data_IF_269575532131
#
_entry.id   IF_269575532131
#
_cell.length_a   1.000
_cell.length_b   1.000
_cell.length_c   1.000
_cell.angle_alpha   90.00
_cell.angle_beta   90.00
_cell.angle_gamma   90.00
#
_symmetry.space_group_name_H-M   'P 1'
#
loop_
_entity.id
_entity.type
_entity.pdbx_description
1 polymer ?
#
# COMPACT_ATOMS: atom_id res chain seq x y z
N UNK A 1 -19.09 19.37 0.76
CA UNK A 1 -19.09 17.71 -0.07
C UNK A 1 -20.23 17.30 -0.43
N UNK A 2 -21.48 17.15 -0.09
CA UNK A 2 -22.54 16.43 -0.37
C UNK A 2 -23.24 17.36 -1.34
N UNK A 3 -23.67 18.18 -1.39
CA UNK A 3 -23.81 19.37 -2.30
C UNK A 3 -23.28 19.16 -3.72
N UNK A 4 -21.51 19.23 -3.68
CA UNK A 4 -20.95 19.27 -4.69
C UNK A 4 -20.66 17.49 -5.55
N UNK A 5 -21.53 16.73 -4.62
CA UNK A 5 -21.31 15.26 -5.34
C UNK A 5 -22.59 15.33 -6.23
N UNK A 6 -23.59 15.96 -5.73
CA UNK A 6 -25.16 15.93 -6.12
C UNK A 6 -25.43 16.68 -6.95
N UNK A 7 -24.36 17.51 -7.94
CA UNK A 7 -24.72 18.32 -9.28
C UNK A 7 -25.26 17.49 -9.84
N UNK A 8 -26.03 17.74 -10.75
CA UNK A 8 -26.91 17.14 -11.57
C UNK A 8 -26.02 17.03 -12.71
N UNK A 9 -25.33 17.93 -12.97
CA UNK A 9 -24.15 18.24 -14.69
C UNK A 9 -23.01 17.28 -13.95
N UNK A 10 -22.51 16.18 -14.82
CA UNK A 10 -21.78 15.34 -14.49
C UNK A 10 -19.93 16.31 -14.73
N UNK A 11 -20.13 17.20 -15.96
CA UNK A 11 -18.89 17.70 -15.98
C UNK A 11 -18.44 18.56 -14.76
N UNK A 12 -19.69 19.22 -14.35
CA UNK A 12 -19.26 20.06 -12.89
C UNK A 12 -19.48 19.47 -11.64
N UNK A 13 -19.80 18.03 -11.71
CA UNK A 13 -19.81 17.35 -10.45
C UNK A 13 -18.18 16.84 -10.23
N UNK A 14 -18.18 17.00 -8.81
CA UNK A 14 -17.10 16.54 -7.96
C UNK A 14 -16.54 15.31 -8.53
N UNK A 15 -14.86 14.89 -8.28
CA UNK A 15 -14.67 13.98 -8.77
C UNK A 15 -14.09 13.42 -8.06
N UNK A 16 -13.81 11.95 -7.53
CA UNK A 16 -13.65 11.15 -6.10
C UNK A 16 -12.39 11.88 -5.63
N UNK A 17 -11.34 11.86 -6.32
CA UNK A 17 -10.53 12.44 -6.00
C UNK A 17 -10.16 13.64 -5.44
N UNK A 18 -11.06 14.66 -6.16
CA UNK A 18 -11.03 16.28 -5.27
C UNK A 18 -12.28 16.07 -3.65
N UNK A 19 -13.10 15.27 -4.02
CA UNK A 19 -13.74 14.58 -2.91
C UNK A 19 -13.05 14.32 -1.68
N UNK A 20 -11.84 13.53 -2.34
CA UNK A 20 -11.16 12.99 -1.05
C UNK A 20 -10.41 14.12 -0.25
N UNK A 21 -9.97 14.95 -1.03
CA UNK A 21 -9.45 16.37 -0.80
C UNK A 21 -9.99 17.38 0.36
N UNK A 22 -11.36 17.14 0.27
CA UNK A 22 -12.49 17.86 1.24
C UNK A 22 -12.05 18.03 2.66
N UNK A 23 -12.38 19.34 3.33
CA UNK A 23 -11.89 19.35 4.34
C UNK A 23 -12.70 18.49 5.58
N UNK A 24 -14.27 18.09 5.11
CA UNK A 24 -14.69 17.09 6.19
C UNK A 24 -14.13 15.29 5.88
N UNK A 25 -14.03 15.63 4.84
CA UNK A 25 -12.97 14.46 4.53
C UNK A 25 -11.85 13.75 5.36
N UNK A 26 -10.85 14.77 5.11
CA UNK A 26 -9.34 14.90 6.03
C UNK A 26 -9.68 15.02 7.14
N UNK A 27 -10.81 16.18 8.06
CA UNK A 27 -10.68 16.36 9.29
C UNK A 27 -11.51 14.99 10.02
N UNK A 28 -11.84 14.05 9.21
CA UNK A 28 -12.82 12.38 10.07
C UNK A 28 -11.14 11.31 9.83
N UNK A 29 -10.20 11.72 9.22
CA UNK A 29 -9.51 10.73 9.10
C UNK A 29 -8.91 11.03 10.47
N UNK A 30 -9.14 10.53 11.53
CA UNK A 30 -8.04 10.42 12.44
C UNK A 30 -6.77 9.71 12.30
N UNK A 31 -5.42 10.11 12.08
CA UNK A 31 -4.24 10.03 11.91
C UNK A 31 -3.91 8.86 13.20
N UNK A 32 -3.98 7.72 12.69
CA UNK A 32 -3.86 6.41 13.79
C UNK A 32 -2.27 6.49 13.86
N UNK A 33 -1.41 6.85 15.07
CA UNK A 33 0.07 7.19 15.25
C UNK A 33 0.70 6.55 14.77
N UNK A 34 1.71 6.17 13.59
CA UNK A 34 2.25 5.69 12.59
C UNK A 34 3.45 4.99 14.00
N UNK A 35 3.17 3.80 13.85
CA UNK A 35 4.12 2.79 14.59
C UNK A 35 5.54 2.59 13.60
N UNK A 36 6.35 3.23 13.69
CA UNK A 36 7.64 3.31 12.52
C UNK A 36 8.41 1.77 12.79
N UNK A 37 8.72 1.27 13.74
CA UNK A 37 8.94 0.27 14.19
C UNK A 37 8.51 -1.07 13.43
N UNK A 38 7.00 -1.06 12.97
CA UNK A 38 6.07 -1.87 12.18
C UNK A 38 6.23 -1.45 10.72
N UNK A 39 6.58 -0.10 10.42
CA UNK A 39 6.70 0.24 8.89
C UNK A 39 8.30 -0.45 8.42
N UNK A 40 9.16 -0.09 9.25
CA UNK A 40 10.44 -0.69 9.07
C UNK A 40 10.59 -2.36 8.64
N UNK A 41 9.44 -2.45 9.54
CA UNK A 41 9.30 -4.20 9.59
C UNK A 41 8.53 -5.07 8.17
N UNK A 42 7.70 -4.03 7.78
CA UNK A 42 7.07 -4.08 6.11
C UNK A 42 8.10 -3.32 4.80
N UNK A 43 8.77 -2.55 5.29
CA UNK A 43 9.85 -2.47 4.09
C UNK A 43 11.11 -3.36 3.81
N UNK A 44 11.16 -3.55 4.56
CA UNK A 44 12.54 -4.94 5.01
C UNK A 44 11.95 -6.25 4.52
N UNK A 45 10.44 -6.45 4.91
CA UNK A 45 9.92 -7.77 4.01
C UNK A 45 9.81 -7.72 2.51
N UNK A 46 9.27 -6.29 2.35
CA UNK A 46 9.37 -6.09 0.53
C UNK A 46 10.56 -6.36 -0.01
N UNK A 47 11.23 -5.14 0.78
CA UNK A 47 13.12 -5.73 -0.11
C UNK A 47 13.53 -7.27 -0.03
N UNK A 48 13.08 -8.10 1.09
CA UNK A 48 13.32 -9.48 0.80
C UNK A 48 12.39 -10.45 0.18
N UNK A 49 11.10 -9.90 -0.54
CA UNK A 49 10.30 -10.75 -1.73
C UNK A 49 11.03 -10.67 -2.64
N UNK A 50 10.89 -12.14 -3.31
CA UNK A 50 11.19 -12.50 -4.57
C UNK A 50 10.06 -13.38 -5.24
N UNK A 51 8.95 -12.91 -6.11
CA UNK A 51 8.07 -13.40 -6.83
C UNK A 51 8.23 -14.84 -7.30
N UNK A 52 7.75 -15.91 -6.81
CA UNK A 52 8.09 -17.33 -7.78
C UNK A 52 6.49 -17.77 -7.92
N UNK A 53 6.37 -18.46 -8.97
CA UNK A 53 5.37 -19.32 -9.23
C UNK A 53 4.05 -19.07 -9.47
N UNK A 54 2.63 -18.98 -9.81
CA UNK A 54 1.47 -18.33 -10.07
C UNK A 54 1.14 -19.10 -9.04
N UNK A 55 1.60 -20.46 -8.71
CA UNK A 55 0.64 -20.99 -6.99
C UNK A 55 1.01 -20.76 -6.38
N UNK A 56 1.98 -20.37 -5.60
CA UNK A 56 2.27 -19.56 -4.84
C UNK A 56 1.74 -18.60 -4.19
N UNK A 57 1.36 -17.45 -5.12
CA UNK A 57 0.92 -16.28 -5.55
C UNK A 57 -0.84 -16.15 -4.92
N UNK A 58 -1.58 -17.49 -5.76
CA UNK A 58 -2.69 -17.79 -5.17
C UNK A 58 -2.76 -18.16 -4.08
N UNK A 59 -2.22 -18.91 -3.54
CA UNK A 59 -1.81 -19.71 -1.77
C UNK A 59 -1.86 -18.13 -0.86
N UNK A 60 -0.88 -17.64 -1.01
CA UNK A 60 -0.68 -16.31 -0.42
C UNK A 60 -1.93 -15.59 -0.56
N UNK A 61 -2.40 -15.11 -1.52
CA UNK A 61 -4.00 -14.67 -1.52
C UNK A 61 -4.80 -15.46 -1.10
N UNK A 62 -5.09 -16.78 -0.96
CA UNK A 62 -6.22 -17.93 -0.12
C UNK A 62 -5.87 -17.00 1.64
N UNK A 63 -4.30 -17.23 1.83
CA UNK A 63 -4.24 -16.93 3.02
C UNK A 63 -4.55 -15.72 3.71
N UNK A 64 -4.58 -14.71 3.04
CA UNK A 64 -4.84 -13.07 3.41
C UNK A 64 -6.25 -13.09 3.01
N UNK A 65 -6.64 -13.89 2.10
CA UNK A 65 -8.49 -13.75 2.11
C UNK A 65 -9.17 -14.46 3.42
N UNK A 66 -9.07 -15.75 3.48
CA UNK A 66 -9.55 -16.66 4.22
C UNK A 66 -8.89 -16.97 5.51
N UNK A 67 -7.76 -16.88 6.01
CA UNK A 67 -7.13 -17.17 7.19
C UNK A 67 -6.66 -15.89 7.99
N UNK A 68 -5.74 -14.71 7.16
CA UNK A 68 -5.51 -13.56 8.41
C UNK A 68 -7.04 -12.96 9.01
N UNK A 69 -6.55 -12.95 10.40
CA UNK A 69 -8.02 -12.24 11.18
C UNK A 69 -7.76 -10.84 10.72
N UNK A 70 -9.05 -10.70 11.12
CA UNK A 70 -9.20 -8.85 11.34
C UNK A 70 -8.22 -8.06 11.23
N UNK A 71 -8.06 -8.05 12.59
CA UNK A 71 -6.65 -7.43 13.21
C UNK A 71 -5.30 -7.05 12.17
N UNK A 72 -4.99 -8.12 11.76
CA UNK A 72 -3.98 -8.63 10.57
C UNK A 72 -3.77 -8.09 9.07
N UNK A 73 -5.44 -8.14 8.98
CA UNK A 73 -6.07 -7.02 8.06
C UNK A 73 -6.26 -5.86 7.90
N UNK A 74 -6.28 -5.50 8.84
CA UNK A 74 -7.19 -3.76 9.48
C UNK A 74 -5.05 -3.18 9.25
N UNK A 75 -4.19 -3.62 10.23
CA UNK A 75 -2.87 -3.62 10.31
C UNK A 75 -2.16 -3.52 8.61
N UNK A 76 -2.58 -4.26 7.80
CA UNK A 76 -2.04 -4.46 6.30
C UNK A 76 -2.72 -2.94 5.72
N UNK A 77 -3.74 -2.93 6.00
CA UNK A 77 -4.74 -1.43 5.27
C UNK A 77 -3.57 -0.48 5.68
N UNK A 78 -3.89 -0.27 6.80
CA UNK A 78 -3.84 0.90 7.75
C UNK A 78 -1.91 1.10 7.35
N UNK A 79 -0.93 0.36 7.05
CA UNK A 79 0.30 0.86 6.98
C UNK A 79 0.33 0.73 5.39
N UNK A 80 -0.71 0.23 4.02
CA UNK A 80 -0.41 0.49 3.01
C UNK A 80 -0.96 1.75 2.40
N UNK A 81 -2.05 2.55 3.05
CA UNK A 81 -2.68 4.09 3.17
C UNK A 81 -1.48 4.89 4.01
N UNK A 82 -0.61 4.09 4.89
CA UNK A 82 -0.07 5.82 5.05
C UNK A 82 1.54 5.72 3.86
N UNK A 83 1.52 4.30 2.96
CA UNK A 83 2.41 5.35 2.12
C UNK A 83 1.68 5.55 0.98
N UNK A 84 0.56 5.24 0.92
CA UNK A 84 -0.03 5.29 -0.65
C UNK A 84 -0.95 6.84 -0.02
N UNK A 85 0.07 8.12 -0.16
CA UNK A 85 -0.32 9.38 0.16
C UNK A 85 -1.48 10.24 -0.39
N UNK A 86 -1.81 10.12 -1.69
CA UNK A 86 -3.08 10.81 -2.32
C UNK A 86 -4.20 9.62 -2.35
N UNK A 87 -3.87 8.53 -1.59
CA UNK A 87 -5.35 7.84 -1.50
C UNK A 87 -5.85 7.57 -2.60
N UNK A 88 -4.89 6.92 -4.08
CA UNK A 88 -5.56 6.74 -5.27
C UNK A 88 -5.79 4.53 -5.09
N UNK A 89 -4.97 4.08 -3.93
CA UNK A 89 -5.07 2.85 -3.94
C UNK A 89 -4.11 2.09 -4.24
N UNK A 90 -3.39 2.69 -4.63
CA UNK A 90 -1.98 2.37 -5.31
C UNK A 90 -0.57 2.61 -4.93
N UNK A 91 0.52 1.99 -4.49
CA UNK A 91 1.84 2.63 -4.11
C UNK A 91 2.81 3.10 -5.84
N UNK A 92 3.11 3.81 -6.30
CA UNK A 92 4.01 4.55 -6.66
C UNK A 92 5.44 4.50 -6.44
N UNK A 93 5.97 4.36 -7.23
CA UNK A 93 7.88 4.48 -7.05
C UNK A 93 8.11 5.85 -6.02
N UNK A 94 7.69 7.09 -6.18
CA UNK A 94 8.19 7.88 -5.36
C UNK A 94 7.45 7.94 -4.04
N UNK A 95 6.27 7.15 -3.93
CA UNK A 95 5.89 7.08 -2.40
C UNK A 95 6.65 6.15 -1.65
N UNK A 96 6.86 5.08 -2.56
CA UNK A 96 7.47 4.17 -2.05
C UNK A 96 8.99 4.24 -1.74
N UNK A 97 9.22 5.43 -2.21
CA UNK A 97 10.70 6.35 -1.96
C UNK A 97 10.79 7.44 -0.60
N UNK A 98 9.54 7.94 -0.73
CA UNK A 98 9.10 8.50 0.55
C UNK A 98 9.50 7.68 1.65
N UNK A 99 8.30 6.56 1.52
CA UNK A 99 8.53 5.93 2.83
C UNK A 99 9.97 5.09 2.67
N UNK A 100 10.68 4.58 1.99
CA UNK A 100 12.24 3.96 2.31
C UNK A 100 13.35 4.77 3.03
N UNK A 101 12.85 6.24 2.82
CA UNK A 101 14.07 7.29 3.45
C UNK A 101 13.35 7.29 4.84
N UNK A 102 12.69 7.42 5.22
CA UNK A 102 12.34 6.99 6.83
C UNK A 102 12.97 6.01 7.50
N UNK A 103 13.53 5.21 6.58
CA UNK A 103 14.26 3.72 7.31
C UNK A 103 15.59 3.79 7.16
N UNK A 104 16.13 3.84 5.57
CA UNK A 104 17.49 4.18 4.99
C UNK A 104 17.65 5.51 4.71
N UNK A 105 19.20 5.67 4.53
CA UNK A 105 19.80 6.51 3.64
C UNK A 105 19.52 7.36 2.38
N UNK A 106 19.50 8.12 1.32
CA UNK A 106 18.51 8.26 0.76
C UNK A 106 19.17 7.43 -0.74
N UNK A 107 20.63 7.41 -0.69
CA UNK A 107 21.35 6.68 -1.87
C UNK A 107 20.45 5.23 -1.43
N UNK A 108 20.73 4.78 -0.73
CA UNK A 108 20.31 3.03 -0.53
C UNK A 108 18.51 3.43 -0.42
N UNK A 109 17.74 3.94 -0.47
CA UNK A 109 16.47 4.06 -0.60
C UNK A 109 16.36 4.24 -2.27
N UNK A 110 16.95 5.10 -2.94
CA UNK A 110 16.44 4.87 -4.08
C UNK A 110 17.07 4.20 -5.18
N UNK A 111 18.31 3.11 -4.57
CA UNK A 111 18.57 1.62 -5.47
C UNK A 111 17.44 0.44 -4.39
N UNK A 112 17.08 0.67 -3.42
CA UNK A 112 16.41 -0.52 -3.24
C UNK A 112 14.68 -0.33 -3.55
N UNK A 113 14.32 1.16 -3.47
CA UNK A 113 13.17 1.31 -4.18
C UNK A 113 12.72 0.43 -5.57
N UNK A 114 13.57 1.07 -6.45
CA UNK A 114 14.09 -0.35 -8.51
C UNK A 114 14.11 -1.33 -8.46
N UNK A 115 14.78 -2.12 -6.96
CA UNK A 115 14.76 -3.34 -6.95
C UNK A 115 13.41 -4.05 -6.47
N UNK A 116 13.11 -3.14 -5.38
CA UNK A 116 11.70 -3.69 -4.70
C UNK A 116 10.48 -3.56 -5.89
N UNK A 117 10.60 -2.47 -6.88
CA UNK A 117 9.63 -2.17 -8.03
C UNK A 117 9.80 -3.87 -9.10
N UNK A 118 10.92 -3.77 -8.66
CA UNK A 118 10.98 -4.65 -10.30
C UNK A 118 10.65 -5.89 -9.54
N UNK A 119 10.45 -6.86 -8.48
CA UNK A 119 10.24 -7.77 -7.99
C UNK A 119 8.96 -8.03 -7.95
N UNK A 120 8.16 -7.07 -7.31
CA UNK A 120 7.03 -6.89 -6.93
C UNK A 120 5.90 -6.56 -7.74
N UNK A 121 6.10 -5.36 -8.84
CA UNK A 121 5.43 -4.82 -9.97
C UNK A 121 5.51 -6.21 -10.96
N UNK A 122 4.27 -7.25 -10.65
CA UNK A 122 4.66 -8.23 -11.48
C UNK A 122 3.11 -8.02 -12.73
N UNK A 123 2.50 -6.94 -12.53
CA UNK A 123 1.48 -6.66 -13.63
C UNK A 123 2.47 -5.86 -14.70
N UNK A 124 3.52 -4.83 -14.23
CA UNK A 124 4.33 -4.25 -14.66
C UNK A 124 3.96 -2.19 -14.89
N UNK A 125 2.27 -2.31 -13.94
CA UNK A 125 1.87 -0.88 -14.13
C UNK A 125 2.38 -0.04 -13.73
N UNK A 126 4.07 0.19 -13.31
CA UNK A 126 4.54 0.64 -12.60
C UNK A 126 4.07 1.47 -11.57
N UNK A 127 3.61 1.01 -10.70
CA UNK A 127 3.15 1.07 -9.31
C UNK A 127 2.37 -0.24 -8.42
N UNK A 128 2.22 -0.58 -6.66
CA UNK A 128 2.02 -1.53 -6.35
C UNK A 128 0.82 -1.22 -6.06
N UNK A 129 -0.27 -2.50 -6.37
CA UNK A 129 -1.64 -2.57 -5.98
C UNK A 129 -1.52 -3.15 -4.79
N UNK A 130 -2.67 -2.89 -4.02
CA UNK A 130 -2.86 -3.46 -2.77
C UNK A 130 -2.68 -5.34 -2.46
N UNK A 131 -3.02 -5.85 -3.76
CA UNK A 131 -2.78 -7.25 -3.74
C UNK A 131 -1.17 -7.78 -3.50
N UNK A 132 -0.28 -6.77 -4.68
CA UNK A 132 1.09 -7.00 -4.84
C UNK A 132 2.03 -6.91 -3.65
N UNK A 133 1.33 -5.57 -2.81
CA UNK A 133 2.13 -5.07 -1.64
C UNK A 133 1.34 -5.92 -0.16
N UNK A 134 0.63 -6.46 -0.40
CA UNK A 134 -0.01 -7.88 0.85
C UNK A 134 1.08 -8.85 0.28
N UNK A 135 1.00 -9.59 -0.87
CA UNK A 135 2.13 -10.31 -1.12
C UNK A 135 3.61 -10.15 -1.01
N UNK A 136 3.93 -9.28 -0.37
CA UNK A 136 5.26 -8.64 -0.56
C UNK A 136 5.55 -8.72 0.59
N UNK A 137 4.51 -8.55 1.92
CA UNK A 137 4.70 -7.95 3.70
C UNK A 137 4.49 -8.82 3.99
N UNK A 138 4.00 -10.21 3.08
CA UNK A 138 4.01 -11.66 4.44
C UNK A 138 4.93 -11.96 4.54
N UNK A 139 5.34 -12.31 5.74
CA UNK A 139 6.29 -13.18 6.05
C UNK A 139 6.47 -14.69 6.05
N UNK A 140 7.05 -15.06 5.03
CA UNK A 140 6.85 -16.78 4.49
C UNK A 140 7.13 -17.82 5.36
N UNK A 141 8.12 -17.28 6.54
CA UNK A 141 8.46 -18.19 7.26
C UNK A 141 7.13 -18.13 8.40
N UNK A 142 6.21 -17.31 8.46
CA UNK A 142 5.06 -17.14 9.49
C UNK A 142 4.21 -18.21 8.57
N UNK A 143 3.64 -17.93 7.70
CA UNK A 143 2.35 -18.76 6.51
C UNK A 143 2.90 -20.10 6.61
N UNK A 144 4.19 -20.89 6.70
CA UNK A 144 4.08 -22.29 6.10
C UNK A 144 4.84 -23.47 7.32
N UNK A 145 4.89 -22.40 8.39
CA UNK A 145 5.48 -23.15 9.52
C UNK A 145 4.45 -23.70 10.25
#
# INVERSE_FOLDING_TARGET
LIRAMLVVDPDNRLSASDCLQHTWIKSGAALTPVDTARLKNILMNMKGFRAQQKLQEAIYMFFVTFMATREEKNDLLGTFKLLDSDNDGKITEKELLVGYQMVLSEEEAQKTVKEVMNAIDSNHSGAIDYTEFVMATLNRENMLS
#
